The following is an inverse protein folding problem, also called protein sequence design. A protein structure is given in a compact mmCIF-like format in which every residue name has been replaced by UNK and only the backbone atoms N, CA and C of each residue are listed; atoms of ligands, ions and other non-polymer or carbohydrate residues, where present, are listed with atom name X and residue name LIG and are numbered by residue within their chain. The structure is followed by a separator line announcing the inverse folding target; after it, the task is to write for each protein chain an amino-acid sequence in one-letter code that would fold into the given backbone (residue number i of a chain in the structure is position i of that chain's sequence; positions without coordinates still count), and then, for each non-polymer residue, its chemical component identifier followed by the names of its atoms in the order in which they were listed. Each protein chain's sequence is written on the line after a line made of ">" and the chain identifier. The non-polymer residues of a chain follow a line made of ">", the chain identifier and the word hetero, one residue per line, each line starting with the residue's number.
data_IF_651182003995
#
_entry.id   IF_651182003995
#
_cell.length_a   1.000
_cell.length_b   1.000
_cell.length_c   1.000
_cell.angle_alpha   90.00
_cell.angle_beta   90.00
_cell.angle_gamma   90.00
#
_symmetry.space_group_name_H-M   'P 1'
#
loop_
_entity.id
_entity.type
_entity.pdbx_description
1 polymer ?
#
# COMPACT_ATOMS: atom_id res chain seq x y z
N UNK A 1 3.48 6.44 2.92
CA UNK A 1 3.64 5.65 3.86
C UNK A 1 2.84 6.32 4.58
N UNK A 2 1.43 5.54 5.39
CA UNK A 2 0.60 7.02 5.93
C UNK A 2 0.09 6.03 7.32
N UNK A 3 -0.34 6.50 8.31
CA UNK A 3 -1.02 5.84 9.42
C UNK A 3 -2.24 5.93 9.36
N UNK A 4 -2.84 4.28 9.69
CA UNK A 4 -4.27 4.17 9.48
C UNK A 4 -4.77 3.26 11.06
N UNK A 5 -5.60 4.43 11.95
CA UNK A 5 -5.70 3.51 13.19
C UNK A 5 -6.92 2.33 13.16
N UNK A 6 -7.70 2.54 12.01
CA UNK A 6 -8.54 0.94 11.71
C UNK A 6 -7.55 -0.12 11.62
N UNK A 7 -6.26 -0.01 10.93
CA UNK A 7 -5.39 -1.19 10.71
C UNK A 7 -4.44 -1.65 12.16
N UNK A 8 -4.54 -0.81 12.85
CA UNK A 8 -3.81 -1.53 14.61
C UNK A 8 -5.04 -2.68 14.97
N UNK A 9 -3.54 -3.56 15.19
CA UNK A 9 -3.61 -5.23 15.47
C UNK A 9 -2.85 -4.80 16.73
N UNK A 10 -1.63 -4.13 17.18
CA UNK A 10 -0.86 -4.29 18.29
C UNK A 10 -1.70 -5.07 19.66
N UNK A 11 -3.19 -4.71 19.81
CA UNK A 11 -4.05 -5.38 21.08
C UNK A 11 -4.30 -6.41 20.90
N UNK A 12 -3.80 -6.93 19.50
CA UNK A 12 -4.01 -8.66 19.30
C UNK A 12 -3.15 -9.42 20.00
N UNK A 13 -1.63 -8.89 20.48
CA UNK A 13 -0.58 -9.36 21.05
C UNK A 13 -0.14 -10.47 19.41
N UNK A 14 0.29 -9.88 18.25
CA UNK A 14 0.37 -10.58 17.23
C UNK A 14 1.75 -11.13 17.25
N UNK A 15 1.69 -12.41 16.65
CA UNK A 15 3.09 -13.30 16.47
C UNK A 15 3.71 -12.25 15.57
N UNK A 16 3.56 -11.45 14.48
CA UNK A 16 3.60 -10.74 13.62
C UNK A 16 3.67 -9.51 13.40
N UNK A 17 4.69 -8.61 13.18
CA UNK A 17 4.54 -7.09 13.69
C UNK A 17 4.24 -6.75 12.52
N UNK A 18 4.66 -7.36 11.37
CA UNK A 18 4.49 -6.66 9.83
C UNK A 18 3.99 -7.61 9.20
N UNK A 19 2.43 -7.45 8.26
CA UNK A 19 1.84 -7.93 7.54
C UNK A 19 2.26 -7.57 5.93
N UNK A 20 2.77 -8.58 5.37
CA UNK A 20 3.03 -8.65 4.03
C UNK A 20 1.81 -9.42 3.16
N UNK A 21 1.01 -7.79 2.26
CA UNK A 21 -0.25 -8.13 1.86
C UNK A 21 -0.35 -8.42 0.46
N UNK A 22 -1.12 -9.01 -0.18
CA UNK A 22 -1.45 -8.88 -1.79
C UNK A 22 -2.34 -7.80 -2.51
N UNK A 23 -1.83 -6.88 -3.42
CA UNK A 23 -1.90 -5.57 -4.19
C UNK A 23 -3.35 -5.46 -3.63
N UNK A 24 -4.37 -6.94 -4.18
CA UNK A 24 -5.82 -6.99 -4.45
C UNK A 24 -6.52 -6.63 -2.68
N UNK A 25 -5.79 -6.32 -1.81
CA UNK A 25 -6.45 -6.07 -0.67
C UNK A 25 -6.21 -4.55 -0.35
N UNK A 26 -5.75 -3.72 -1.20
CA UNK A 26 -5.51 -2.37 -1.72
C UNK A 26 -6.68 -1.60 -2.28
N UNK A 27 -7.20 -2.52 -2.67
CA UNK A 27 -8.29 -1.57 -3.38
C UNK A 27 -9.82 -1.48 -2.62
N UNK A 28 -9.46 -2.46 -1.19
CA UNK A 28 -10.31 -2.42 -0.22
C UNK A 28 -10.06 -1.40 0.98
N UNK A 29 -8.93 -1.14 0.87
CA UNK A 29 -8.41 -0.04 2.09
C UNK A 29 -8.60 0.71 1.27
N UNK A 30 -8.15 1.98 2.64
CA UNK A 30 -7.95 3.59 2.00
C UNK A 30 -6.85 4.06 1.29
N UNK A 31 -6.85 4.54 0.41
CA UNK A 31 -5.28 4.95 -0.08
C UNK A 31 -5.32 6.49 -0.38
N UNK A 32 -3.81 7.34 0.34
CA UNK A 32 -3.77 8.32 -0.38
C UNK A 32 -3.95 8.94 -1.63
N UNK A 33 -4.76 9.82 -2.08
CA UNK A 33 -4.69 10.46 -2.99
C UNK A 33 -3.73 11.53 -3.82
N UNK A 34 -2.43 10.41 -4.41
CA UNK A 34 -1.26 11.40 -4.98
C UNK A 34 -1.58 10.97 -6.56
N UNK A 35 -0.85 12.40 -6.61
CA UNK A 35 -0.30 12.48 -7.89
C UNK A 35 0.33 13.31 -8.68
N UNK A 36 1.18 12.85 -9.96
CA UNK A 36 2.18 13.48 -10.28
C UNK A 36 1.68 14.81 -11.58
N UNK A 37 1.82 16.10 -10.72
CA UNK A 37 1.48 17.15 -11.55
C UNK A 37 1.91 17.19 -12.72
N UNK A 38 3.17 16.93 -12.92
CA UNK A 38 3.57 17.08 -14.39
C UNK A 38 4.09 16.13 -15.14
N UNK A 39 3.52 14.80 -15.14
CA UNK A 39 3.05 13.81 -15.98
C UNK A 39 1.98 14.08 -16.66
N UNK A 40 2.26 13.74 -18.31
CA UNK A 40 1.19 14.03 -19.50
C UNK A 40 0.21 12.39 -19.02
N UNK A 41 1.01 11.33 -18.74
CA UNK A 41 0.34 9.79 -18.17
C UNK A 41 1.36 9.56 -17.06
N UNK A 42 0.78 8.44 -16.14
CA UNK A 42 1.47 8.02 -15.06
C UNK A 42 0.63 6.14 -15.22
N UNK A 43 1.43 5.62 -15.49
CA UNK A 43 0.93 3.99 -15.61
C UNK A 43 1.65 3.12 -14.52
N UNK A 44 1.00 2.32 -13.82
CA UNK A 44 0.90 1.48 -13.06
C UNK A 44 1.79 -0.07 -13.88
N UNK A 45 2.72 -0.21 -13.44
CA UNK A 45 2.86 -1.72 -14.37
C UNK A 45 2.77 -3.09 -13.51
N UNK A 46 2.40 -3.63 -14.42
CA UNK A 46 1.29 -5.20 -14.69
C UNK A 46 1.75 -5.91 -15.29
N UNK A 47 2.47 -7.28 -14.88
CA UNK A 47 3.26 -8.62 -15.30
C UNK A 47 3.78 -9.64 -13.95
N UNK A 48 2.95 -10.41 -14.13
CA UNK A 48 1.20 -10.76 -14.21
C UNK A 48 0.43 -10.20 -13.68
N UNK A 49 0.63 -9.47 -12.54
CA UNK A 49 0.08 -8.68 -11.58
C UNK A 49 0.18 -7.14 -11.21
N UNK A 50 -0.54 -6.32 -11.18
CA UNK A 50 -0.02 -5.07 -10.40
C UNK A 50 1.28 -5.17 -9.46
N UNK A 51 2.22 -4.52 -10.20
CA UNK A 51 3.35 -4.50 -8.99
C UNK A 51 3.42 -3.37 -8.27
N UNK A 52 2.80 -3.67 -7.00
CA UNK A 52 2.54 -3.13 -5.77
C UNK A 52 2.93 -3.89 -4.85
N UNK A 53 3.71 -3.33 -3.63
CA UNK A 53 4.10 -3.63 -2.24
C UNK A 53 3.17 -3.01 -1.07
N UNK A 54 2.45 -3.98 -0.84
CA UNK A 54 1.91 -3.33 0.50
C UNK A 54 2.16 -4.16 1.69
N UNK A 55 2.06 -4.01 2.49
CA UNK A 55 2.56 -3.97 4.14
C UNK A 55 2.09 -3.38 5.05
N UNK A 56 1.48 -3.58 6.07
CA UNK A 56 0.68 -3.16 7.39
C UNK A 56 1.75 -3.61 8.63
N UNK A 57 2.01 -2.31 9.57
CA UNK A 57 2.51 -2.83 10.81
C UNK A 57 1.48 -3.06 11.74
N UNK A 58 2.01 -3.90 13.06
CA UNK A 58 1.04 -3.44 13.81
C UNK A 58 0.38 -2.28 14.89
N UNK A 59 1.25 -1.30 14.88
CA UNK A 59 0.71 0.04 14.98
C UNK A 59 0.09 0.75 13.92
N UNK A 60 -0.78 0.14 12.93
CA UNK A 60 -1.21 0.47 12.38
C UNK A 60 -0.88 1.61 11.16
N UNK A 61 0.62 1.47 10.69
CA UNK A 61 1.50 1.85 9.77
C UNK A 61 1.27 1.67 8.62
N UNK A 62 0.96 1.97 7.24
CA UNK A 62 1.00 1.26 6.13
C UNK A 62 1.86 1.86 5.61
N UNK A 63 2.34 0.84 5.00
CA UNK A 63 3.39 1.16 3.41
C UNK A 63 2.60 0.44 2.24
N UNK A 64 2.90 1.04 1.43
CA UNK A 64 2.36 1.07 0.28
C UNK A 64 3.81 1.34 -1.25
N UNK A 65 4.61 0.45 -1.82
CA UNK A 65 5.68 0.90 -2.80
C UNK A 65 4.71 0.14 -4.39
N UNK A 66 4.78 1.17 -4.99
CA UNK A 66 4.40 0.99 -6.57
C UNK A 66 5.48 1.42 -7.75
N UNK A 67 5.33 0.46 -8.69
CA UNK A 67 6.56 0.50 -9.64
C UNK A 67 5.71 1.22 -11.18
N UNK A 68 5.75 2.62 -10.79
CA UNK A 68 5.12 3.28 -12.14
C UNK A 68 6.14 3.59 -13.27
N UNK A 69 5.35 3.97 -14.13
CA UNK A 69 6.48 4.38 -15.46
C UNK A 69 5.50 5.90 -15.85
N UNK A 70 6.23 6.90 -16.06
CA UNK A 70 5.77 8.57 -16.18
C UNK A 70 6.37 9.11 -18.05
N UNK A 71 5.73 9.51 -18.42
CA UNK A 71 5.50 10.13 -19.60
C UNK A 71 5.51 11.31 -19.48
#
# INVERSE_FOLDING_TARGET
>A
MWLDPALDYSWMHPCKYNLSLNSVLLERLWTPNSCFVNSKTADIHRSPFPNIFLMIYANGSVWTNYRLKLQ
#
